data_IF_243700897195
#
_entry.id   IF_243700897195
#
_cell.length_a   1.000
_cell.length_b   1.000
_cell.length_c   1.000
_cell.angle_alpha   90.00
_cell.angle_beta   90.00
_cell.angle_gamma   90.00
#
_symmetry.space_group_name_H-M   'P 1'
#
loop_
_entity.id
_entity.type
_entity.pdbx_description
1 polymer ?
#
# COMPACT_ATOMS: atom_id res chain seq x y z
N UNK A 1 -26.80 -87.78 34.68
CA UNK A 1 -27.66 -87.64 33.27
C UNK A 1 -28.69 -86.83 33.06
N UNK A 2 -28.79 -85.81 32.23
CA UNK A 2 -28.49 -85.67 31.15
C UNK A 2 -28.30 -84.06 31.12
N UNK A 3 -27.61 -83.85 30.05
CA UNK A 3 -27.07 -82.37 29.39
C UNK A 3 -28.30 -81.07 29.10
N UNK A 4 -28.41 -80.35 28.97
CA UNK A 4 -28.69 -79.00 28.37
C UNK A 4 -27.92 -77.96 28.51
N UNK A 5 -27.53 -77.66 27.11
CA UNK A 5 -26.53 -76.76 27.02
C UNK A 5 -27.30 -75.39 26.21
N UNK A 6 -26.82 -73.90 26.45
CA UNK A 6 -26.79 -72.93 25.59
C UNK A 6 -26.13 -71.76 26.49
N UNK A 7 -25.39 -70.83 26.08
CA UNK A 7 -24.81 -69.88 26.32
C UNK A 7 -25.24 -68.39 25.74
N UNK A 8 -24.31 -67.51 25.75
CA UNK A 8 -23.73 -66.15 26.81
C UNK A 8 -24.92 -65.32 26.41
N UNK A 9 -24.54 -63.50 27.07
CA UNK A 9 -24.50 -62.74 26.58
C UNK A 9 -23.22 -62.00 27.38
N UNK A 10 -22.19 -61.78 26.56
CA UNK A 10 -21.27 -61.04 26.07
C UNK A 10 -21.74 -59.65 27.02
N UNK A 11 -20.97 -58.87 27.68
CA UNK A 11 -20.61 -57.70 28.26
C UNK A 11 -18.89 -57.23 29.00
N UNK A 12 -18.09 -57.49 27.99
CA UNK A 12 -16.80 -56.92 28.14
C UNK A 12 -16.58 -55.77 27.45
N UNK A 13 -16.81 -55.21 28.12
CA UNK A 13 -15.68 -53.72 27.74
C UNK A 13 -16.25 -52.72 29.04
N UNK A 14 -15.13 -52.85 30.39
CA UNK A 14 -14.34 -52.29 30.18
C UNK A 14 -13.95 -50.38 30.40
N UNK A 15 -13.98 -49.89 31.21
CA UNK A 15 -13.54 -48.63 31.48
C UNK A 15 -13.60 -47.47 30.32
N UNK A 16 -13.98 -46.61 30.55
CA UNK A 16 -13.44 -45.40 30.38
C UNK A 16 -14.04 -44.41 30.83
N UNK A 17 -13.81 -44.01 32.36
CA UNK A 17 -14.07 -42.95 33.16
C UNK A 17 -13.16 -41.92 32.67
N UNK A 18 -13.83 -40.91 31.75
CA UNK A 18 -12.85 -39.84 31.13
C UNK A 18 -13.63 -38.71 32.06
N UNK A 19 -12.84 -38.27 33.29
CA UNK A 19 -12.91 -37.01 33.95
C UNK A 19 -13.27 -36.18 32.62
N UNK A 20 -14.42 -35.25 32.44
CA UNK A 20 -14.85 -34.57 31.84
C UNK A 20 -14.23 -32.70 32.84
N UNK A 21 -13.03 -32.58 32.65
CA UNK A 21 -12.51 -31.33 32.98
C UNK A 21 -13.18 -30.00 32.34
N UNK A 22 -14.46 -29.72 32.85
CA UNK A 22 -15.03 -28.31 32.75
C UNK A 22 -14.19 -27.35 32.65
N UNK A 23 -13.70 -26.85 31.93
CA UNK A 23 -12.92 -25.79 31.54
C UNK A 23 -13.89 -24.84 31.67
N UNK A 24 -13.93 -23.59 32.39
CA UNK A 24 -14.89 -23.00 32.60
C UNK A 24 -14.83 -21.52 32.22
N UNK A 25 -14.67 -21.43 30.33
CA UNK A 25 -14.31 -20.02 29.83
C UNK A 25 -15.27 -19.08 30.30
N UNK A 26 -14.65 -18.52 31.42
CA UNK A 26 -15.00 -16.81 31.33
C UNK A 26 -15.08 -15.52 30.12
N UNK A 27 -16.02 -15.31 29.40
CA UNK A 27 -16.36 -14.72 28.43
C UNK A 27 -16.15 -13.02 29.27
N UNK A 28 -15.20 -12.70 29.28
CA UNK A 28 -15.11 -11.01 30.00
C UNK A 28 -15.35 -10.46 28.57
N UNK A 29 -16.58 -10.15 28.81
CA UNK A 29 -16.97 -8.58 28.09
C UNK A 29 -16.51 -7.79 28.90
N UNK A 30 -15.17 -7.27 28.04
CA UNK A 30 -14.86 -5.96 28.41
C UNK A 30 -15.63 -5.17 27.81
N UNK A 31 -16.26 -4.54 28.43
CA UNK A 31 -17.39 -3.33 28.03
C UNK A 31 -16.58 -1.99 28.18
N UNK A 32 -15.44 -2.09 27.30
CA UNK A 32 -14.63 -0.66 27.37
C UNK A 32 -15.78 0.36 27.34
N UNK A 33 -15.64 1.17 27.86
CA UNK A 33 -16.74 2.51 28.45
C UNK A 33 -16.70 3.42 27.15
N UNK A 34 -17.74 2.94 26.22
CA UNK A 34 -17.47 4.35 24.90
C UNK A 34 -17.58 5.21 25.52
N UNK A 35 -16.65 5.92 25.62
CA UNK A 35 -16.59 7.56 25.33
C UNK A 35 -17.44 8.08 24.58
N UNK A 36 -18.19 9.17 24.46
CA UNK A 36 -18.96 9.20 22.98
C UNK A 36 -17.49 9.63 22.28
N UNK A 37 -16.84 9.21 21.76
CA UNK A 37 -16.57 9.35 21.10
C UNK A 37 -16.65 10.25 19.47
N UNK A 38 -16.65 11.19 19.51
CA UNK A 38 -16.35 12.67 17.93
C UNK A 38 -15.36 11.98 16.74
N UNK A 39 -16.03 11.71 16.32
CA UNK A 39 -15.11 11.16 15.38
C UNK A 39 -14.09 11.70 14.82
N UNK A 40 -12.80 11.36 14.67
CA UNK A 40 -11.60 11.73 15.46
C UNK A 40 -11.00 12.82 14.38
N UNK A 41 -11.01 14.00 14.84
CA UNK A 41 -10.80 15.00 13.46
C UNK A 41 -9.46 14.90 12.88
N UNK A 42 -9.31 15.51 11.68
CA UNK A 42 -8.74 14.93 10.89
C UNK A 42 -7.72 16.21 11.19
N UNK A 43 -6.52 16.08 11.77
CA UNK A 43 -5.15 17.17 12.06
C UNK A 43 -4.61 17.87 10.62
N UNK A 44 -4.91 18.72 10.12
CA UNK A 44 -4.45 19.14 8.74
C UNK A 44 -2.96 19.68 9.31
N UNK A 45 -2.53 19.86 10.21
CA UNK A 45 -1.02 20.31 10.49
C UNK A 45 -0.09 19.38 10.30
N UNK A 46 -0.54 18.14 10.13
CA UNK A 46 0.18 16.67 9.71
C UNK A 46 0.09 16.25 8.54
N UNK A 47 0.80 15.35 8.54
CA UNK A 47 0.23 14.51 7.16
C UNK A 47 -1.14 14.23 6.73
N UNK A 48 -1.66 14.35 5.55
CA UNK A 48 -3.03 14.19 5.41
C UNK A 48 -2.74 12.51 4.87
N UNK A 49 -1.74 11.44 4.69
CA UNK A 49 -2.08 10.36 4.63
C UNK A 49 -2.01 9.24 5.82
N UNK A 50 -0.36 9.68 6.44
CA UNK A 50 0.15 9.06 7.49
C UNK A 50 -0.81 9.36 9.08
N UNK A 51 -1.25 10.66 8.66
CA UNK A 51 -1.54 11.44 10.44
C UNK A 51 -0.21 11.08 11.40
N UNK A 52 1.09 11.22 10.98
CA UNK A 52 2.06 11.24 11.97
C UNK A 52 2.84 12.17 11.68
N UNK A 53 3.34 12.27 12.75
CA UNK A 53 4.43 13.79 12.40
C UNK A 53 5.91 12.63 11.98
N UNK A 54 6.78 12.88 11.33
CA UNK A 54 8.12 11.73 11.32
C UNK A 54 9.00 12.89 10.97
N UNK A 55 10.34 12.08 10.83
CA UNK A 55 11.52 12.99 10.45
C UNK A 55 11.53 13.85 9.19
N UNK A 56 10.72 13.62 7.94
CA UNK A 56 10.32 13.98 6.86
C UNK A 56 10.21 15.26 6.61
N UNK A 57 10.36 16.23 6.21
CA UNK A 57 9.64 17.76 5.94
C UNK A 57 8.26 17.41 5.29
N UNK A 58 7.53 18.12 5.75
CA UNK A 58 5.84 18.01 4.83
C UNK A 58 5.77 18.81 3.70
N UNK A 59 5.12 18.26 2.54
CA UNK A 59 5.08 19.39 1.83
C UNK A 59 3.88 19.89 1.23
N UNK A 60 4.00 21.48 0.96
CA UNK A 60 2.36 21.90 0.78
C UNK A 60 2.24 22.06 -0.75
N UNK A 61 1.30 21.99 -1.25
CA UNK A 61 1.56 22.36 -3.11
C UNK A 61 1.11 23.46 -2.98
N UNK A 62 0.40 24.21 -2.18
CA UNK A 62 0.12 25.41 -2.11
C UNK A 62 1.34 26.56 -2.69
N UNK A 63 2.44 26.11 -1.51
CA UNK A 63 3.61 26.97 -1.15
C UNK A 63 4.60 25.85 -2.56
N UNK A 64 4.48 25.75 -3.33
CA UNK A 64 4.93 24.85 -4.44
C UNK A 64 5.51 25.40 -5.47
N UNK A 65 6.83 26.00 -5.87
CA UNK A 65 7.21 27.26 -6.56
C UNK A 65 7.02 26.41 -8.25
N UNK A 66 5.74 25.77 -8.55
CA UNK A 66 5.48 25.43 -9.61
C UNK A 66 4.19 26.46 -10.26
N UNK A 67 4.25 26.49 -11.36
CA UNK A 67 3.14 27.51 -12.13
C UNK A 67 2.18 27.40 -11.91
N UNK A 68 1.10 26.61 -11.18
CA UNK A 68 0.27 25.71 -11.21
C UNK A 68 -0.20 25.64 -9.38
N UNK A 69 -0.26 26.21 -8.84
CA UNK A 69 -0.54 26.23 -7.48
C UNK A 69 -2.17 25.41 -7.13
N UNK A 70 -2.07 24.63 -6.86
CA UNK A 70 -3.17 23.71 -6.30
C UNK A 70 -3.40 22.49 -7.28
N UNK A 71 -2.56 22.47 -8.24
CA UNK A 71 -2.49 21.03 -9.48
C UNK A 71 -2.34 19.53 -8.80
N UNK A 72 -1.56 19.69 -7.43
CA UNK A 72 -1.52 18.52 -6.92
C UNK A 72 -2.66 18.35 -5.66
N UNK A 73 -3.31 18.89 -5.85
CA UNK A 73 -4.49 18.56 -4.38
C UNK A 73 -5.78 17.76 -5.60
N UNK A 74 -6.09 18.58 -7.00
CA UNK A 74 -6.75 17.98 -7.74
C UNK A 74 -5.96 16.31 -8.07
N UNK A 75 -5.21 16.20 -8.49
CA UNK A 75 -4.27 15.00 -8.51
C UNK A 75 -4.58 13.68 -7.58
N UNK A 76 -4.02 14.71 -5.98
CA UNK A 76 -4.13 13.17 -5.32
C UNK A 76 -5.59 12.74 -4.36
N UNK A 77 -6.83 14.18 -4.36
CA UNK A 77 -7.81 13.73 -4.07
C UNK A 77 -8.60 12.66 -5.11
N UNK A 78 -8.51 12.88 -6.57
CA UNK A 78 -8.76 12.00 -7.46
C UNK A 78 -8.32 11.06 -7.55
N UNK A 79 -6.78 10.72 -6.75
CA UNK A 79 -6.07 9.43 -6.39
C UNK A 79 -6.64 8.68 -5.83
N UNK A 80 -6.67 9.16 -4.35
CA UNK A 80 -7.29 8.91 -3.24
C UNK A 80 -8.65 8.34 -3.25
N UNK A 81 -9.69 8.80 -4.18
CA UNK A 81 -10.97 8.36 -4.18
C UNK A 81 -10.82 6.92 -4.95
N UNK A 82 -10.43 6.85 -5.89
CA UNK A 82 -9.65 5.60 -6.65
C UNK A 82 -8.81 4.64 -5.76
N UNK A 83 -7.91 4.89 -5.10
CA UNK A 83 -7.60 3.82 -3.83
C UNK A 83 -8.25 3.30 -3.21
N UNK A 84 -9.51 4.35 -2.64
CA UNK A 84 -10.54 3.47 -1.93
C UNK A 84 -11.23 2.64 -2.61
N UNK A 85 -12.03 3.44 -4.02
CA UNK A 85 -12.52 1.90 -4.53
C UNK A 85 -11.38 0.89 -4.56
N UNK A 86 -10.30 0.73 -4.79
CA UNK A 86 -9.57 -0.39 -4.89
C UNK A 86 -9.58 -1.06 -3.28
N UNK A 87 -9.92 -0.57 -2.21
CA UNK A 87 -9.81 -1.04 -0.78
C UNK A 87 -8.20 -1.26 -0.22
N UNK A 88 -7.31 0.03 -0.77
CA UNK A 88 -5.94 0.57 -0.85
C UNK A 88 -5.23 1.32 0.03
N UNK A 89 -5.95 2.37 0.04
CA UNK A 89 -6.37 3.55 1.27
C UNK A 89 -5.71 2.90 3.02
N UNK A 90 -5.09 3.97 3.59
CA UNK A 90 -4.11 3.33 4.61
C UNK A 90 -5.56 3.76 5.57
N UNK A 91 -5.91 2.88 6.53
CA UNK A 91 -7.11 3.20 7.48
C UNK A 91 -6.95 4.12 8.20
N UNK A 92 -5.98 4.97 8.11
CA UNK A 92 -5.44 6.42 8.71
C UNK A 92 -6.67 7.26 8.35
N UNK A 93 -6.73 6.68 6.52
CA UNK A 93 -7.30 8.34 5.74
C UNK A 93 -8.58 7.29 5.49
N UNK A 94 -9.59 8.12 5.74
CA UNK A 94 -10.96 7.97 5.67
C UNK A 94 -11.87 9.44 4.95
N UNK A 95 -12.08 9.07 3.40
CA UNK A 95 -12.62 9.88 2.42
C UNK A 95 -14.02 10.33 3.06
N UNK A 96 -14.84 9.80 3.79
CA UNK A 96 -15.91 10.85 4.76
C UNK A 96 -15.60 11.31 6.13
N UNK A 97 -14.27 11.58 6.24
CA UNK A 97 -13.74 12.66 6.89
C UNK A 97 -13.13 13.74 6.24
N UNK A 98 -12.74 13.60 5.60
CA UNK A 98 -12.08 14.38 4.45
C UNK A 98 -12.90 15.10 3.85
N UNK A 99 -14.11 14.36 3.67
CA UNK A 99 -15.53 15.83 2.48
C UNK A 99 -15.82 16.34 3.62
N UNK A 100 -15.94 17.60 3.66
CA UNK A 100 -16.97 18.71 4.24
C UNK A 100 -18.32 19.16 3.69
N UNK A 101 -18.40 18.25 2.34
CA UNK A 101 -19.48 18.44 1.80
C UNK A 101 -19.41 18.87 0.65
N UNK A 102 -18.32 19.95 0.51
CA UNK A 102 -18.00 20.31 -0.97
C UNK A 102 -16.39 19.82 -1.67
N UNK A 103 -16.91 18.39 -1.14
CA UNK A 103 -15.53 17.66 -2.23
C UNK A 103 -13.71 17.72 -1.77
N UNK A 104 -13.60 16.17 -1.58
CA UNK A 104 -12.06 16.39 -1.01
C UNK A 104 -11.89 17.19 -0.77
N UNK A 105 -11.10 17.43 -2.79
CA UNK A 105 -10.27 18.49 -3.28
C UNK A 105 -10.52 19.79 -2.38
N UNK A 106 -11.95 20.20 -2.54
CA UNK A 106 -12.03 21.72 -1.83
C UNK A 106 -11.90 21.74 -0.22
N UNK A 107 -12.11 20.80 0.17
CA UNK A 107 -11.62 20.54 1.40
C UNK A 107 -9.87 20.51 2.13
N UNK A 108 -9.41 19.78 1.10
CA UNK A 108 -7.54 19.82 0.90
C UNK A 108 -7.36 21.48 1.12
N UNK A 109 -7.48 21.87 -0.28
CA UNK A 109 -7.19 23.55 -0.56
C UNK A 109 -8.01 24.07 0.76
N UNK A 110 -8.42 24.26 0.72
CA UNK A 110 -9.09 25.25 2.32
C UNK A 110 -8.24 25.04 3.71
N UNK A 111 -7.72 23.80 3.68
CA UNK A 111 -7.10 23.68 4.94
C UNK A 111 -5.35 23.45 4.60
N UNK A 112 -5.18 24.24 3.23
CA UNK A 112 -3.97 23.99 2.86
C UNK A 112 -3.15 22.67 2.91
N UNK A 113 -3.89 21.51 2.93
CA UNK A 113 -3.40 20.09 3.40
C UNK A 113 -2.06 19.86 3.05
N UNK A 114 -1.03 19.29 4.34
CA UNK A 114 0.50 18.80 3.79
C UNK A 114 0.87 17.07 3.78
N UNK A 115 1.88 16.82 3.35
CA UNK A 115 1.84 15.34 3.12
C UNK A 115 3.27 15.33 3.29
N UNK A 116 4.27 14.02 3.53
CA UNK A 116 5.66 13.74 2.91
C UNK A 116 5.15 13.14 1.97
N UNK A 117 6.55 13.65 1.45
CA UNK A 117 7.38 13.21 0.03
C UNK A 117 7.06 11.90 -0.34
N UNK A 118 7.14 10.39 0.51
CA UNK A 118 6.82 9.67 0.37
C UNK A 118 5.50 8.99 0.40
N UNK A 119 4.76 9.54 1.24
CA UNK A 119 3.55 9.31 1.50
C UNK A 119 2.61 9.82 -0.26
N UNK A 120 3.15 10.89 0.09
CA UNK A 120 2.50 11.22 -2.44
C UNK A 120 3.12 10.08 -2.57
N UNK A 121 4.38 9.67 -2.55
CA UNK A 121 5.15 8.81 -4.15
C UNK A 121 4.45 7.31 -3.59
N UNK A 122 3.74 6.61 -2.92
CA UNK A 122 2.67 5.61 -2.95
C UNK A 122 1.56 5.89 -3.03
N UNK A 123 0.86 7.36 -3.02
CA UNK A 123 -0.64 7.65 -3.86
C UNK A 123 -0.57 8.03 -4.91
N UNK A 124 0.49 7.87 -5.68
CA UNK A 124 0.77 8.65 -7.16
C UNK A 124 -0.11 7.58 -8.75
N UNK A 125 -0.15 8.61 -9.45
CA UNK A 125 -0.42 7.76 -10.60
C UNK A 125 -0.05 6.57 -11.12
N UNK A 126 1.33 6.54 -10.57
CA UNK A 126 2.20 4.94 -11.43
C UNK A 126 1.71 4.25 -9.89
N UNK A 127 1.50 4.28 -8.61
CA UNK A 127 0.72 3.46 -8.40
C UNK A 127 -0.10 2.92 -8.31
N UNK A 128 -1.32 3.79 -8.62
CA UNK A 128 -2.51 3.33 -8.80
C UNK A 128 -3.13 2.36 -10.33
N UNK A 129 -2.43 2.98 -11.26
CA UNK A 129 -2.15 2.03 -12.42
C UNK A 129 -1.32 0.37 -11.72
N UNK A 130 -0.74 0.36 -11.51
CA UNK A 130 -0.14 -0.79 -10.34
C UNK A 130 -1.04 -1.39 -9.69
N UNK A 131 -1.80 -0.70 -8.80
CA UNK A 131 -3.05 -1.20 -7.78
C UNK A 131 -3.98 -2.16 -9.04
N UNK A 132 -4.23 -1.02 -9.74
CA UNK A 132 -5.23 -1.32 -10.91
C UNK A 132 -5.35 -2.82 -11.42
N UNK A 133 -3.79 -2.73 -11.94
CA UNK A 133 -3.69 -4.08 -12.66
C UNK A 133 -3.44 -5.81 -12.56
N UNK A 134 -3.13 -5.33 -11.28
CA UNK A 134 -2.99 -6.40 -9.70
C UNK A 134 -4.45 -6.81 -9.68
N UNK A 135 -5.36 -5.94 -9.71
CA UNK A 135 -6.45 -6.11 -9.14
C UNK A 135 -7.31 -7.16 -11.02
N UNK A 136 -6.95 -6.60 -11.39
CA UNK A 136 -7.43 -7.51 -13.41
C UNK A 136 -6.68 -8.70 -13.11
N UNK A 137 -5.48 -8.93 -13.06
CA UNK A 137 -4.82 -9.80 -12.91
C UNK A 137 -5.43 -11.16 -11.91
N UNK A 138 -5.49 -10.59 -10.31
CA UNK A 138 -6.20 -11.11 -9.65
C UNK A 138 -7.38 -11.96 -9.92
N UNK A 139 -8.26 -11.14 -10.82
CA UNK A 139 -9.71 -11.42 -10.85
C UNK A 139 -9.25 -12.65 -11.90
N UNK A 140 -8.06 -12.34 -12.92
CA UNK A 140 -8.30 -13.37 -14.50
C UNK A 140 -7.57 -14.35 -14.45
N UNK A 141 -7.26 -14.45 -12.89
CA UNK A 141 -6.62 -15.99 -12.18
C UNK A 141 -7.93 -17.45 -12.08
N UNK A 142 -8.96 -16.62 -12.02
CA UNK A 142 -10.06 -17.99 -11.94
C UNK A 142 -10.59 -18.06 -13.58
N UNK A 143 -9.91 -17.60 -14.21
CA UNK A 143 -10.58 -18.03 -15.87
C UNK A 143 -9.07 -17.48 -17.02
N UNK A 144 -8.84 -18.83 -17.09
CA UNK A 144 -8.28 -19.18 -18.52
C UNK A 144 -6.36 -19.29 -18.35
N UNK A 145 -6.03 -20.37 -19.17
CA UNK A 145 -4.76 -20.39 -19.02
C UNK A 145 -4.32 -19.74 -20.63
N UNK A 146 -3.08 -19.66 -20.49
CA UNK A 146 -1.84 -18.79 -21.97
C UNK A 146 -2.68 -17.53 -22.15
N UNK A 147 -1.32 -16.96 -22.10
CA UNK A 147 -0.75 -16.19 -23.03
C UNK A 147 0.54 -14.76 -22.28
N UNK A 148 1.38 -15.21 -21.82
CA UNK A 148 2.44 -14.43 -21.35
C UNK A 148 3.22 -14.28 -22.67
N UNK A 149 2.61 -12.72 -23.62
CA UNK A 149 3.54 -12.48 -24.62
C UNK A 149 5.05 -11.43 -23.65
N UNK A 150 6.13 -11.77 -24.51
CA UNK A 150 7.24 -11.90 -23.11
C UNK A 150 8.00 -10.12 -22.66
N UNK A 151 8.13 -9.97 -21.84
CA UNK A 151 8.74 -8.43 -21.27
C UNK A 151 9.95 -8.98 -21.76
N UNK A 152 10.12 -8.15 -22.81
CA UNK A 152 11.61 -7.84 -22.83
C UNK A 152 12.37 -7.35 -21.31
N UNK A 153 13.13 -8.18 -20.55
CA UNK A 153 14.60 -7.34 -19.65
C UNK A 153 15.01 -6.33 -20.56
N UNK A 154 15.17 -5.39 -20.16
CA UNK A 154 16.24 -4.72 -20.45
C UNK A 154 17.51 -4.78 -19.98
N UNK A 155 18.24 -5.89 -20.56
CA UNK A 155 19.69 -6.56 -20.01
C UNK A 155 20.19 -5.09 -20.46
N UNK A 156 20.94 -4.39 -19.29
CA UNK A 156 22.42 -3.90 -19.54
C UNK A 156 23.35 -4.91 -20.02
N UNK A 157 23.48 -5.08 -21.27
CA UNK A 157 24.84 -5.68 -21.59
C UNK A 157 25.44 -5.01 -21.14
N UNK A 158 26.64 -5.72 -20.37
CA UNK A 158 27.81 -5.32 -20.16
C UNK A 158 28.83 -4.91 -21.34
N UNK A 159 28.63 -3.45 -21.57
CA UNK A 159 29.82 -3.13 -22.84
C UNK A 159 31.02 -3.42 -21.89
N UNK A 160 31.82 -4.10 -23.04
CA UNK A 160 33.74 -4.55 -22.56
C UNK A 160 34.63 -2.64 -22.65
N UNK A 161 34.94 -2.57 -21.85
CA UNK A 161 35.47 -1.21 -21.77
C UNK A 161 36.37 -0.90 -22.56
N UNK A 162 36.24 0.15 -23.02
CA UNK A 162 37.36 0.82 -24.42
C UNK A 162 38.78 0.71 -24.09
N UNK A 163 39.78 0.58 -24.51
CA UNK A 163 41.13 0.12 -24.63
C UNK A 163 41.62 1.54 -24.15
N UNK A 164 42.49 2.11 -23.49
CA UNK A 164 42.80 3.40 -23.26
C UNK A 164 43.51 4.18 -24.59
N UNK A 165 42.91 5.51 -23.86
CA UNK A 165 43.33 6.41 -25.27
C UNK A 165 44.92 6.39 -25.32
N UNK A 166 45.49 6.29 -26.89
CA UNK A 166 46.60 6.60 -27.08
C UNK A 166 47.03 8.00 -26.46
N UNK A 167 48.84 8.32 -26.17
CA UNK A 167 49.04 8.96 -25.46
C UNK A 167 48.81 10.41 -26.18
N UNK A 168 48.61 11.35 -25.93
CA UNK A 168 48.87 12.86 -26.72
C UNK A 168 49.47 13.13 -26.65
N UNK A 169 50.30 13.36 -28.03
CA UNK A 169 51.69 14.13 -28.53
C UNK A 169 51.56 15.08 -28.93
N UNK A 170 51.24 15.64 -28.52
CA UNK A 170 51.68 17.81 -28.30
C UNK A 170 52.70 17.76 -29.48
N UNK A 171 52.42 17.80 -30.91
CA UNK A 171 52.90 18.61 -31.97
C UNK A 171 52.46 19.48 -32.85
N UNK A 172 53.20 20.73 -33.14
CA UNK A 172 52.49 21.11 -34.38
C UNK A 172 51.31 22.41 -34.41
N UNK A 173 51.71 23.46 -33.97
CA UNK A 173 51.58 24.56 -33.93
C UNK A 173 50.94 25.38 -35.68
N UNK A 174 50.22 25.46 -36.04
CA UNK A 174 49.92 26.03 -37.23
C UNK A 174 48.63 27.47 -37.43
N UNK A 175 48.86 28.68 -37.72
CA UNK A 175 48.10 29.76 -37.16
C UNK A 175 47.24 29.66 -38.38
N UNK A 176 45.64 30.14 -37.22
CA UNK A 176 45.12 31.11 -37.86
C UNK A 176 44.31 32.42 -37.11
N UNK A 177 45.02 33.55 -37.85
CA UNK A 177 44.49 35.09 -37.64
C UNK A 177 43.16 35.30 -37.55
N UNK A 178 42.74 35.97 -36.15
CA UNK A 178 41.76 36.36 -35.90
C UNK A 178 41.47 37.83 -36.66
N UNK A 179 40.28 38.07 -37.31
CA UNK A 179 40.04 39.33 -38.43
C UNK A 179 38.61 39.74 -36.98
N UNK A 180 38.94 41.29 -36.60
CA UNK A 180 37.91 42.20 -36.22
C UNK A 180 37.04 42.37 -36.77
#
# INVERSE_FOLDING_TARGET
MTAAAAAPPDIRDALFQTAAMAKKFQLVDTFEQRTPTTPPETNWKLCLVCQEETTESLVCPVLSKRRDPGSGYTTMAANLVKFDELGKLPRTVQLQRLDEGQGVEATMVAHQAKWHKTCMLQYNNTMLRRAEKRLIASSSAFGSTDNVSGKRARTHSSEPLPAAPPAFSVESLAQRPYMK
#
